data_IF_096467094520
#
_entry.id   IF_096467094520
#
_cell.length_a   1.000
_cell.length_b   1.000
_cell.length_c   1.000
_cell.angle_alpha   90.00
_cell.angle_beta   90.00
_cell.angle_gamma   90.00
#
_symmetry.space_group_name_H-M   'P 1'
#
loop_
_entity.id
_entity.type
_entity.pdbx_description
1 polymer ?
#
# COMPACT_ATOMS: atom_id res chain seq x y z
N UNK A 1 -9.08 -7.61 27.63
CA UNK A 1 -7.51 -6.69 27.38
C UNK A 1 -7.75 -6.85 25.60
N UNK A 2 -8.28 -5.69 24.97
CA UNK A 2 -8.60 -5.34 24.16
C UNK A 2 -7.17 -4.92 23.34
N UNK A 3 -6.83 -5.83 22.25
CA UNK A 3 -5.73 -5.68 21.80
C UNK A 3 -5.26 -4.59 20.76
N UNK A 4 -5.18 -3.62 21.30
CA UNK A 4 -4.17 -2.98 20.99
C UNK A 4 -2.85 -3.48 20.68
N UNK A 5 -3.12 -3.75 19.29
CA UNK A 5 -2.02 -3.50 18.07
C UNK A 5 -1.56 -2.66 17.60
N UNK A 6 -0.07 -2.06 18.13
CA UNK A 6 0.18 -0.09 19.03
C UNK A 6 -0.38 -0.04 17.35
N UNK A 7 -1.36 1.22 17.84
CA UNK A 7 -1.47 2.32 16.48
C UNK A 7 0.02 3.00 16.18
N UNK A 8 1.19 2.11 16.49
CA UNK A 8 2.33 2.44 15.73
C UNK A 8 3.03 1.17 14.86
N UNK A 9 2.41 -0.09 14.98
CA UNK A 9 2.90 -1.03 13.93
C UNK A 9 2.79 -0.78 12.68
N UNK A 10 1.43 0.24 12.24
CA UNK A 10 1.87 0.57 10.81
C UNK A 10 2.85 1.77 10.27
N UNK A 11 3.33 2.20 11.30
CA UNK A 11 4.41 3.71 11.33
C UNK A 11 5.56 3.05 10.99
N UNK A 12 5.79 1.88 11.65
CA UNK A 12 7.13 0.60 11.85
C UNK A 12 7.14 0.31 10.32
N UNK A 13 5.84 -0.46 9.92
CA UNK A 13 6.03 -1.15 8.96
C UNK A 13 6.16 -0.02 7.31
N UNK A 14 5.09 0.86 7.52
CA UNK A 14 5.49 1.87 6.10
C UNK A 14 7.01 2.09 6.25
N UNK A 15 7.54 2.92 7.54
CA UNK A 15 8.74 3.27 6.86
C UNK A 15 9.72 2.17 6.84
N UNK A 16 9.75 0.90 6.91
CA UNK A 16 10.59 -0.10 6.00
C UNK A 16 10.62 -0.32 5.05
N UNK A 17 9.17 0.23 4.29
CA UNK A 17 8.83 -0.17 3.13
C UNK A 17 8.66 0.97 1.83
N UNK A 18 8.32 1.91 2.44
CA UNK A 18 8.42 3.11 1.60
C UNK A 18 9.36 3.64 0.88
N UNK A 19 10.37 3.80 1.41
CA UNK A 19 11.80 3.94 0.15
C UNK A 19 11.51 3.01 -1.04
N UNK A 20 11.30 1.89 -0.56
CA UNK A 20 11.20 0.33 -1.87
C UNK A 20 10.04 0.83 -2.64
N UNK A 21 8.90 1.51 -1.87
CA UNK A 21 7.58 1.93 -3.09
C UNK A 21 7.78 2.74 -3.58
N UNK A 22 8.08 3.58 -3.04
CA UNK A 22 8.31 5.53 -4.00
C UNK A 22 9.26 5.62 -5.15
N UNK A 23 10.34 4.50 -5.10
CA UNK A 23 11.42 4.11 -5.87
C UNK A 23 10.49 3.55 -7.08
N UNK A 24 9.81 2.73 -6.60
CA UNK A 24 8.98 1.83 -7.92
C UNK A 24 7.97 2.92 -8.68
N UNK A 25 7.27 3.60 -7.73
CA UNK A 25 6.39 4.34 -8.25
C UNK A 25 6.70 5.66 -8.99
N UNK A 26 7.95 6.13 -8.84
CA UNK A 26 8.64 7.23 -9.61
C UNK A 26 8.92 6.86 -10.82
N UNK A 27 8.97 5.37 -11.21
CA UNK A 27 8.98 4.61 -12.64
C UNK A 27 7.51 4.79 -13.41
N UNK A 28 7.06 5.48 -12.99
CA UNK A 28 5.72 5.93 -13.99
C UNK A 28 4.86 7.36 -13.51
N UNK A 29 5.82 7.80 -12.87
CA UNK A 29 5.08 9.58 -12.23
C UNK A 29 6.02 10.71 -12.56
N UNK A 30 6.23 11.50 -12.55
CA UNK A 30 7.35 12.29 -12.80
C UNK A 30 7.27 13.40 -11.50
N UNK A 31 6.42 13.83 -11.08
CA UNK A 31 6.51 14.42 -9.51
C UNK A 31 7.23 13.52 -8.50
N UNK A 32 7.58 14.15 -7.44
CA UNK A 32 7.70 13.54 -6.54
C UNK A 32 6.67 13.03 -5.56
N UNK A 33 5.77 14.34 -5.38
CA UNK A 33 4.65 14.50 -4.71
C UNK A 33 3.56 13.24 -5.13
N UNK A 34 3.24 12.80 -6.46
CA UNK A 34 2.07 11.96 -6.99
C UNK A 34 2.50 10.83 -5.96
N UNK A 35 4.20 10.59 -6.66
CA UNK A 35 5.05 8.95 -6.05
C UNK A 35 4.39 8.89 -4.38
N UNK A 36 4.49 10.11 -3.55
CA UNK A 36 4.09 10.00 -2.22
C UNK A 36 2.77 9.60 -2.36
N UNK A 37 1.95 10.34 -3.02
CA UNK A 37 0.35 10.37 -2.92
C UNK A 37 -0.06 8.92 -2.89
N UNK A 38 0.42 8.06 -4.59
CA UNK A 38 0.01 6.78 -4.47
C UNK A 38 0.74 5.87 -3.52
N UNK A 39 2.23 5.91 -2.93
CA UNK A 39 2.40 4.98 -1.78
C UNK A 39 1.27 5.38 -0.60
N UNK A 40 1.10 6.67 0.00
CA UNK A 40 0.10 6.40 0.94
C UNK A 40 -1.48 5.97 0.66
N UNK A 41 -1.84 6.09 -0.76
CA UNK A 41 -3.10 5.59 -0.84
C UNK A 41 -2.93 3.86 -1.30
N UNK A 42 -1.93 3.67 -1.45
CA UNK A 42 -1.63 2.17 -1.86
C UNK A 42 -1.66 1.27 -0.45
N UNK A 43 -1.04 2.09 0.69
CA UNK A 43 -0.56 1.66 1.73
C UNK A 43 -1.45 1.29 2.80
N UNK A 44 -2.14 2.43 2.48
CA UNK A 44 -3.87 2.70 2.97
C UNK A 44 -4.79 1.82 3.04
N UNK A 45 -4.89 1.55 1.50
CA UNK A 45 -5.93 0.61 1.23
C UNK A 45 -5.36 -0.79 1.70
N UNK A 46 -4.04 -1.38 1.47
CA UNK A 46 -3.09 -2.47 1.60
C UNK A 46 -3.44 -3.09 3.33
N UNK A 47 -3.63 -1.51 4.22
CA UNK A 47 -3.53 -2.13 5.94
C UNK A 47 -4.52 -2.24 5.74
N UNK A 48 -6.01 -1.43 5.74
CA UNK A 48 -7.17 -1.48 6.17
C UNK A 48 -7.85 -2.99 5.73
N UNK A 49 -7.04 -3.59 4.37
CA UNK A 49 -7.66 -4.87 3.74
C UNK A 49 -7.24 -5.86 4.92
N UNK A 50 -6.10 -5.86 5.38
CA UNK A 50 -4.99 -6.91 5.66
C UNK A 50 -5.06 -6.78 7.13
N UNK A 51 -5.11 -5.48 8.13
CA UNK A 51 -5.36 -5.53 9.50
C UNK A 51 -7.09 -5.19 10.22
N UNK A 52 -7.70 -6.14 9.17
CA UNK A 52 -9.54 -6.29 10.14
C UNK A 52 -8.84 -7.66 10.79
N UNK A 53 -8.72 -7.33 11.79
CA UNK A 53 -7.92 -8.67 12.67
C UNK A 53 -8.99 -9.42 12.87
N UNK A 54 -10.24 -9.57 12.77
CA UNK A 54 -11.21 -10.83 13.26
C UNK A 54 -11.51 -11.69 12.07
N UNK A 55 -11.12 -11.94 10.90
CA UNK A 55 -11.40 -12.78 10.28
C UNK A 55 -10.53 -13.74 9.88
N UNK A 56 -11.18 -15.18 10.34
CA UNK A 56 -10.28 -16.25 10.31
C UNK A 56 -9.42 -16.64 8.88
N UNK A 57 -10.14 -15.87 7.31
CA UNK A 57 -9.29 -16.20 6.35
C UNK A 57 -8.09 -15.64 5.93
N UNK A 58 -7.69 -14.40 6.79
CA UNK A 58 -6.61 -13.30 6.75
C UNK A 58 -5.54 -13.86 7.50
N UNK A 59 -5.97 -14.69 8.64
CA UNK A 59 -4.35 -15.59 9.43
C UNK A 59 -3.60 -16.66 8.55
N UNK A 60 -4.76 -17.19 8.05
CA UNK A 60 -3.79 -18.18 7.04
C UNK A 60 -3.52 -17.42 5.43
N UNK A 61 -4.11 -16.50 5.17
CA UNK A 61 -3.60 -15.55 4.03
C UNK A 61 -2.36 -14.92 4.73
N UNK A 62 -1.64 -14.57 5.88
CA UNK A 62 -1.07 -13.71 6.05
C UNK A 62 0.22 -14.24 6.06
N UNK A 63 0.50 -15.87 5.97
CA UNK A 63 1.87 -17.01 6.29
C UNK A 63 1.37 -17.54 4.30
N UNK A 64 1.00 -17.16 3.54
CA UNK A 64 1.03 -17.86 2.30
C UNK A 64 1.25 -16.94 1.07
N UNK A 65 0.94 -15.36 1.55
CA UNK A 65 0.88 -14.79 0.35
C UNK A 65 2.27 -13.24 1.22
N UNK A 66 3.15 -13.20 -0.18
CA UNK A 66 4.47 -12.27 0.96
C UNK A 66 3.45 -11.07 0.94
N UNK A 67 3.41 -10.37 2.00
CA UNK A 67 2.50 -9.27 2.47
C UNK A 67 3.27 -7.81 1.39
N UNK A 68 4.39 -8.27 0.91
CA UNK A 68 5.12 -7.03 0.04
C UNK A 68 4.74 -7.06 -1.29
N UNK A 69 4.61 -8.32 -1.80
CA UNK A 69 4.29 -8.46 -3.09
C UNK A 69 3.03 -7.79 -3.76
N UNK A 70 1.86 -8.03 -2.44
CA UNK A 70 0.67 -7.38 -3.10
C UNK A 70 0.55 -5.88 -2.35
N UNK A 71 1.80 -5.19 -1.72
CA UNK A 71 2.11 -3.85 -1.57
C UNK A 71 2.57 -3.56 -3.40
N UNK A 72 2.98 -3.32 -3.82
CA UNK A 72 3.91 -3.81 -4.91
C UNK A 72 2.52 -3.52 -6.21
N UNK A 73 1.80 -4.66 -5.92
CA UNK A 73 0.56 -4.56 -6.89
C UNK A 73 -0.14 -3.58 -6.36
N UNK A 74 -0.92 -3.68 -5.70
CA UNK A 74 -1.48 -2.30 -4.94
C UNK A 74 -0.90 -0.67 -5.54
N UNK A 75 0.04 -0.35 -5.41
CA UNK A 75 1.09 0.29 -5.96
C UNK A 75 0.97 0.74 -6.84
N UNK A 76 0.89 -0.24 -8.51
CA UNK A 76 0.97 -0.11 -9.66
C UNK A 76 -0.63 0.25 -10.04
N UNK A 77 -1.61 -0.64 -9.46
CA UNK A 77 -3.02 -0.91 -9.99
C UNK A 77 -3.53 1.08 -9.36
N UNK A 78 -2.70 1.86 -8.23
CA UNK A 78 -3.20 3.09 -8.08
C UNK A 78 -2.68 3.52 -8.93
N UNK A 79 -1.36 3.35 -9.60
CA UNK A 79 -0.41 4.36 -10.25
C UNK A 79 -1.21 4.52 -11.59
N UNK A 80 -1.76 2.73 -12.39
CA UNK A 80 -2.34 3.02 -13.64
C UNK A 80 -3.75 3.68 -13.34
N UNK A 81 -4.65 3.73 -12.18
CA UNK A 81 -5.60 4.68 -12.46
C UNK A 81 -5.54 6.00 -12.26
N UNK A 82 -4.69 6.49 -11.50
CA UNK A 82 -3.72 8.10 -11.74
C UNK A 82 -4.19 8.55 -13.56
N UNK A 83 -2.87 7.26 -14.04
CA UNK A 83 -2.93 7.61 -15.98
C UNK A 83 -4.22 8.05 -16.16
N UNK A 84 -4.80 6.98 -16.29
CA UNK A 84 -5.86 6.54 -17.39
C UNK A 84 -7.32 7.70 -16.68
N UNK A 85 -7.13 8.45 -15.46
CA UNK A 85 -7.78 9.49 -15.30
C UNK A 85 -7.43 10.75 -15.77
N UNK A 86 -6.15 10.86 -16.17
CA UNK A 86 -5.43 11.99 -16.72
C UNK A 86 -5.49 12.23 -17.98
N UNK A 87 -5.29 10.77 -18.62
CA UNK A 87 -5.57 10.84 -20.69
C UNK A 87 -6.99 11.23 -20.42
N UNK A 88 -8.36 11.06 -19.56
CA UNK A 88 -9.25 11.20 -20.23
C UNK A 88 -9.60 13.08 -19.79
N UNK A 89 -8.99 13.52 -18.82
CA UNK A 89 -9.04 14.98 -19.07
C UNK A 89 -8.36 16.00 -20.06
N UNK A 90 -7.08 15.76 -21.02
CA UNK A 90 -6.46 16.10 -21.85
C UNK A 90 -7.12 15.89 -23.53
#
# INVERSE_FOLDING_TARGET
MDNVASHEDWKVCFTSVAPGLLLFARQWVRSRADAEDIVQEAFVKFWRRNHKIDNPENIVARELFPTRALLYATVRSVTLDLISRDRGRA
#
